data_IF_273081661648
#
_entry.id   IF_273081661648
#
_cell.length_a   1.000
_cell.length_b   1.000
_cell.length_c   1.000
_cell.angle_alpha   90.00
_cell.angle_beta   90.00
_cell.angle_gamma   90.00
#
_symmetry.space_group_name_H-M   'P 1'
#
loop_
_entity.id
_entity.type
_entity.pdbx_description
1 polymer ?
#
# COMPACT_ATOMS: atom_id res chain seq x y z
N UNK A 1 12.61 -38.14 6.88
CA UNK A 1 14.30 -36.93 6.85
C UNK A 1 12.80 -35.73 7.00
N UNK A 2 12.72 -35.41 7.85
CA UNK A 2 11.96 -34.18 7.58
C UNK A 2 12.87 -33.07 7.93
N UNK A 3 13.03 -32.79 6.65
CA UNK A 3 14.16 -30.94 6.38
C UNK A 3 13.38 -30.00 7.02
N UNK A 4 14.13 -29.49 8.29
CA UNK A 4 13.55 -28.24 8.55
C UNK A 4 14.05 -27.21 7.68
N UNK A 5 13.04 -26.56 7.03
CA UNK A 5 12.99 -25.53 6.00
C UNK A 5 13.26 -24.45 7.14
N UNK A 6 14.43 -23.94 7.56
CA UNK A 6 15.57 -22.79 8.31
C UNK A 6 14.17 -21.92 7.74
N UNK A 7 13.28 -21.32 8.65
CA UNK A 7 12.47 -20.44 8.88
C UNK A 7 13.75 -18.66 9.27
N UNK A 8 13.46 -17.85 8.04
CA UNK A 8 14.05 -17.09 7.67
C UNK A 8 13.38 -16.14 8.49
N UNK A 9 13.48 -15.62 9.78
CA UNK A 9 12.96 -14.42 10.40
C UNK A 9 12.89 -13.26 9.78
N UNK A 10 11.95 -12.63 9.27
CA UNK A 10 11.49 -11.74 8.48
C UNK A 10 11.93 -10.59 9.55
N UNK A 11 12.63 -9.55 9.58
CA UNK A 11 13.43 -8.55 10.79
C UNK A 11 12.15 -7.90 10.40
N UNK A 12 11.45 -7.01 11.28
CA UNK A 12 10.55 -6.25 12.19
C UNK A 12 11.20 -4.74 12.15
N UNK A 13 10.91 -4.11 12.07
CA UNK A 13 11.32 -2.51 12.52
C UNK A 13 10.40 -1.55 12.80
N UNK A 14 10.46 -1.04 14.21
CA UNK A 14 9.22 0.05 14.63
C UNK A 14 9.62 1.22 14.36
N UNK A 15 9.42 2.28 13.60
CA UNK A 15 9.25 3.46 13.94
C UNK A 15 8.47 4.03 14.95
N UNK A 16 9.80 4.58 15.97
CA UNK A 16 9.30 5.14 17.06
C UNK A 16 9.99 6.81 17.34
N UNK A 17 9.64 7.63 18.06
CA UNK A 17 9.78 9.08 18.60
C UNK A 17 8.90 9.43 17.98
N UNK A 18 7.79 9.34 17.23
CA UNK A 18 6.92 10.30 16.42
C UNK A 18 6.05 10.18 17.38
N UNK A 19 4.75 11.17 18.15
CA UNK A 19 3.74 10.96 18.48
C UNK A 19 2.58 10.66 17.81
N UNK A 20 1.83 9.61 18.18
CA UNK A 20 0.75 9.07 17.10
C UNK A 20 1.33 8.74 15.97
N UNK A 21 2.14 8.31 15.55
CA UNK A 21 2.42 7.36 14.44
C UNK A 21 3.18 5.92 14.94
N UNK A 22 2.47 4.84 14.67
CA UNK A 22 2.47 3.76 14.91
C UNK A 22 2.92 2.51 13.65
N UNK A 23 4.23 2.86 13.11
CA UNK A 23 4.69 2.17 11.75
C UNK A 23 5.56 0.47 12.15
N UNK A 24 5.02 -0.69 11.79
CA UNK A 24 5.88 -1.52 11.39
C UNK A 24 6.93 -1.76 10.20
N UNK A 25 7.74 -1.92 10.23
CA UNK A 25 8.21 -2.06 8.49
C UNK A 25 9.17 -3.74 9.01
N UNK A 26 8.94 -4.65 7.74
CA UNK A 26 9.23 -5.94 7.48
C UNK A 26 9.88 -5.60 6.13
N UNK A 27 10.97 -6.07 6.09
CA UNK A 27 11.68 -6.06 4.95
C UNK A 27 11.86 -6.97 4.09
N UNK A 28 11.90 -7.01 3.13
CA UNK A 28 11.44 -8.25 1.65
C UNK A 28 11.10 -9.58 2.00
N UNK A 29 9.27 -9.10 2.21
CA UNK A 29 8.69 -10.15 2.81
C UNK A 29 9.17 -11.18 1.96
N UNK A 30 9.12 -11.19 0.48
CA UNK A 30 9.57 -12.41 -0.33
C UNK A 30 10.56 -12.65 -0.54
N UNK A 31 11.21 -12.55 -0.05
CA UNK A 31 12.74 -12.93 0.43
C UNK A 31 13.24 -13.10 -1.18
N UNK A 32 13.63 -11.87 -2.27
CA UNK A 32 14.33 -11.71 -3.59
C UNK A 32 13.39 -12.00 -4.66
N UNK A 33 13.87 -13.17 -4.98
CA UNK A 33 13.14 -14.22 -5.91
C UNK A 33 11.93 -13.86 -5.99
N UNK A 34 10.99 -14.16 -5.17
CA UNK A 34 9.77 -14.00 -4.92
C UNK A 34 8.91 -13.45 -4.84
N UNK A 35 9.90 -12.17 -4.62
CA UNK A 35 9.59 -10.22 -4.52
C UNK A 35 9.75 -9.88 -6.72
N UNK A 36 10.52 -10.25 -6.59
CA UNK A 36 10.80 -10.11 -8.88
C UNK A 36 9.78 -10.81 -9.39
N UNK A 37 8.89 -11.96 -8.96
CA UNK A 37 8.02 -12.97 -9.11
C UNK A 37 6.77 -11.83 -9.08
N UNK A 38 6.69 -11.64 -8.22
CA UNK A 38 5.52 -10.39 -7.58
C UNK A 38 5.19 -9.23 -8.90
N UNK A 39 6.47 -8.68 -8.87
CA UNK A 39 6.52 -7.63 -9.33
C UNK A 39 5.99 -7.69 -10.79
N UNK A 40 6.73 -8.86 -11.03
CA UNK A 40 6.45 -9.02 -13.03
C UNK A 40 5.03 -9.52 -12.93
N UNK A 41 4.41 -10.21 -12.40
CA UNK A 41 3.26 -10.83 -12.50
C UNK A 41 2.18 -9.92 -12.05
N UNK A 42 2.27 -8.87 -11.06
CA UNK A 42 1.39 -8.12 -10.85
C UNK A 42 1.32 -6.59 -11.81
N UNK A 43 3.08 -6.93 -13.04
CA UNK A 43 2.94 -5.28 -13.49
C UNK A 43 2.05 -6.06 -14.81
N UNK A 44 1.82 -7.05 -15.27
CA UNK A 44 1.40 -8.13 -16.55
C UNK A 44 0.32 -8.03 -16.41
N UNK A 45 -0.24 -8.33 -15.15
CA UNK A 45 -1.57 -9.55 -15.10
C UNK A 45 -2.49 -8.41 -14.12
N UNK A 46 -2.62 -7.35 -13.86
CA UNK A 46 -3.90 -6.39 -13.17
C UNK A 46 -3.52 -5.68 -14.11
N UNK A 47 -5.26 -5.30 -13.65
CA UNK A 47 -6.39 -4.70 -14.67
C UNK A 47 -5.92 -3.46 -14.48
N UNK A 48 -4.53 -2.79 -15.10
CA UNK A 48 -4.46 -1.36 -14.45
C UNK A 48 -5.47 -0.33 -15.14
N UNK A 49 -5.97 0.43 -14.97
CA UNK A 49 -6.69 1.73 -14.97
C UNK A 49 -6.44 3.32 -14.51
N UNK A 50 -7.48 4.04 -15.72
CA UNK A 50 -6.32 5.67 -15.05
C UNK A 50 -7.70 5.60 -14.55
N UNK A 51 -7.48 6.58 -13.26
CA UNK A 51 -8.36 6.71 -12.25
C UNK A 51 -8.67 8.57 -11.99
N UNK A 52 -9.55 9.06 -11.70
CA UNK A 52 -10.14 10.63 -11.84
C UNK A 52 -10.60 11.05 -10.26
N UNK A 53 -9.96 12.00 -10.05
CA UNK A 53 -10.45 13.04 -8.85
C UNK A 53 -11.03 14.42 -9.02
N UNK A 54 -11.91 14.49 -8.16
CA UNK A 54 -12.58 16.17 -8.16
C UNK A 54 -11.56 16.93 -7.35
N UNK A 55 -11.03 17.90 -7.71
CA UNK A 55 -10.81 18.73 -6.88
C UNK A 55 -11.52 20.28 -7.23
N UNK A 56 -11.85 20.86 -6.94
CA UNK A 56 -12.53 22.06 -6.45
C UNK A 56 -13.48 22.39 -7.71
N UNK A 57 -14.03 21.19 -7.93
CA UNK A 57 -15.60 21.01 -8.70
C UNK A 57 -14.79 20.48 -10.28
N UNK A 58 -13.84 20.49 -10.44
CA UNK A 58 -12.61 20.26 -11.56
C UNK A 58 -12.47 18.37 -11.78
N UNK A 59 -12.47 17.95 -12.73
CA UNK A 59 -12.09 16.57 -13.04
C UNK A 59 -10.52 16.36 -13.39
N UNK A 60 -9.53 15.49 -12.55
CA UNK A 60 -8.58 15.63 -12.72
C UNK A 60 -8.16 14.29 -12.93
N UNK A 61 -7.13 14.28 -14.20
CA UNK A 61 -6.52 12.42 -13.90
C UNK A 61 -5.30 11.91 -13.12
N UNK A 62 -5.34 11.34 -12.10
CA UNK A 62 -4.48 10.83 -11.40
C UNK A 62 -3.37 10.42 -11.96
N UNK A 63 -1.93 10.74 -11.39
CA UNK A 63 -0.34 10.63 -12.09
C UNK A 63 -0.68 9.22 -11.46
N UNK A 64 -1.01 8.29 -12.07
CA UNK A 64 -0.33 6.92 -11.94
C UNK A 64 -1.70 5.80 -12.28
N UNK A 65 -1.24 4.81 -12.59
CA UNK A 65 -2.33 3.64 -12.76
C UNK A 65 -2.91 2.98 -11.38
N UNK A 66 -4.26 2.51 -11.47
CA UNK A 66 -4.51 1.88 -10.42
C UNK A 66 -5.38 1.00 -10.59
N UNK A 67 -6.00 -0.47 -9.94
CA UNK A 67 -6.72 -1.16 -9.90
C UNK A 67 -7.03 -1.78 -8.50
N UNK A 68 -8.28 -2.23 -8.22
CA UNK A 68 -8.74 -2.89 -7.29
C UNK A 68 -9.42 -3.81 -7.01
N UNK A 69 -9.29 -4.82 -6.23
CA UNK A 69 -9.59 -5.81 -5.88
C UNK A 69 -9.52 -6.13 -4.28
N UNK A 70 -11.19 -7.20 -4.16
CA UNK A 70 -11.61 -7.39 -2.96
C UNK A 70 -12.54 -8.41 -3.23
N UNK A 71 -12.70 -9.22 -2.00
CA UNK A 71 -14.13 -10.33 -1.54
C UNK A 71 -15.01 -9.99 -1.68
N UNK A 72 -15.78 -10.70 -2.53
CA UNK A 72 -17.42 -10.26 -2.93
C UNK A 72 -18.37 -9.90 -2.07
N UNK A 73 -18.73 -9.27 -2.80
CA UNK A 73 -19.47 -8.26 -1.63
C UNK A 73 -19.63 -7.03 -1.18
N UNK A 74 -18.00 -6.74 -1.23
CA UNK A 74 -17.20 -5.62 -1.00
C UNK A 74 -17.31 -4.39 -1.99
N UNK A 75 -17.90 -3.63 -0.95
CA UNK A 75 -17.70 -1.99 -2.17
C UNK A 75 -17.16 -1.33 -1.17
N UNK A 76 -16.43 -0.28 -2.37
CA UNK A 76 -15.42 0.51 -1.74
C UNK A 76 -15.64 2.29 -2.30
N UNK A 77 -15.79 3.01 -1.76
CA UNK A 77 -15.47 4.56 -2.38
C UNK A 77 -14.01 5.06 -1.89
N UNK A 78 -13.47 5.19 -2.39
CA UNK A 78 -12.25 5.75 -2.49
C UNK A 78 -12.02 7.49 -2.99
N UNK A 79 -11.85 8.26 -2.57
CA UNK A 79 -12.18 10.00 -3.22
C UNK A 79 -12.93 10.31 -3.70
N UNK A 80 -14.09 9.88 -3.25
CA UNK A 80 -15.25 10.22 -3.56
C UNK A 80 -15.69 9.55 -4.98
N UNK A 81 -15.28 8.69 -5.49
CA UNK A 81 -15.52 7.52 -6.77
C UNK A 81 -15.65 5.97 -6.35
N UNK A 82 -16.49 5.47 -6.59
CA UNK A 82 -16.78 3.91 -6.53
C UNK A 82 -15.91 3.34 -6.94
N UNK A 83 -15.26 2.49 -6.78
CA UNK A 83 -13.90 1.83 -7.41
C UNK A 83 -14.62 0.61 -8.31
N UNK A 84 -14.16 0.46 -9.40
CA UNK A 84 -14.17 -1.40 -10.35
C UNK A 84 -14.08 -2.29 -9.54
N UNK A 85 -14.31 -3.37 -9.06
CA UNK A 85 -14.09 -4.66 -8.27
C UNK A 85 -13.66 -5.47 -9.28
N UNK A 86 -12.45 -6.00 -8.84
CA UNK A 86 -11.73 -6.69 -9.75
C UNK A 86 -11.84 -8.04 -8.83
N UNK A 87 -11.89 -9.40 -9.27
CA UNK A 87 -11.78 -10.47 -8.72
C UNK A 87 -10.43 -10.60 -8.08
N UNK A 88 -9.82 -11.48 -7.15
CA UNK A 88 -8.72 -12.09 -6.73
C UNK A 88 -8.01 -12.54 -7.90
N UNK A 89 -6.95 -12.37 -8.31
CA UNK A 89 -5.40 -13.55 -8.72
C UNK A 89 -5.28 -14.29 -8.03
N UNK A 90 -4.20 -15.32 -8.51
CA UNK A 90 -3.57 -16.23 -8.05
C UNK A 90 -2.03 -15.33 -6.98
N UNK A 91 -1.62 -14.45 -7.45
CA UNK A 91 -0.60 -13.96 -7.27
C UNK A 91 -0.76 -12.49 -6.02
N UNK A 92 -2.04 -11.59 -6.20
CA UNK A 92 -2.60 -11.19 -4.94
C UNK A 92 -3.41 -11.94 -3.97
N UNK A 93 -4.01 -13.31 -4.22
CA UNK A 93 -3.74 -14.47 -2.87
C UNK A 93 -2.48 -14.76 -2.28
N UNK A 94 -1.67 -15.06 -3.21
CA UNK A 94 0.27 -15.30 -2.74
C UNK A 94 0.48 -14.46 -2.04
N UNK A 95 0.12 -13.16 -1.86
CA UNK A 95 1.42 -11.79 -1.19
C UNK A 95 0.05 -11.66 -0.57
N UNK A 96 -1.22 -11.43 -0.53
CA UNK A 96 -2.20 -11.64 0.83
C UNK A 96 -2.13 -12.90 2.04
N UNK A 97 -2.04 -13.65 1.62
CA UNK A 97 -1.18 -15.38 2.39
C UNK A 97 -0.42 -14.89 3.33
N UNK A 98 0.80 -14.05 2.68
CA UNK A 98 2.04 -13.65 2.96
C UNK A 98 1.95 -12.73 3.96
N UNK A 99 1.37 -12.06 4.00
CA UNK A 99 0.89 -10.87 4.39
C UNK A 99 0.32 -11.26 5.77
N UNK A 100 -0.69 -11.28 5.51
CA UNK A 100 -1.59 -12.70 7.17
C UNK A 100 -0.68 -13.16 7.94
N UNK A 101 0.46 -14.11 7.22
CA UNK A 101 0.83 -15.02 7.56
C UNK A 101 1.81 -13.89 8.96
N UNK A 102 2.62 -13.27 8.62
CA UNK A 102 3.62 -12.30 8.96
C UNK A 102 2.89 -11.47 10.07
N UNK A 103 1.56 -11.17 9.95
CA UNK A 103 0.86 -9.41 10.55
C UNK A 103 0.44 -10.58 11.71
N UNK A 104 -0.95 -11.64 11.42
CA UNK A 104 -1.88 -11.92 11.54
C UNK A 104 -3.00 -11.49 11.71
N UNK A 105 -3.11 -10.73 10.53
CA UNK A 105 -4.10 -9.63 10.84
C UNK A 105 -5.08 -10.10 9.33
N UNK A 106 -6.34 -9.84 8.95
CA UNK A 106 -6.93 -10.69 7.46
C UNK A 106 -7.23 -9.32 6.83
N UNK A 107 -7.25 -9.00 5.36
CA UNK A 107 -7.53 -8.20 4.71
C UNK A 107 -8.54 -8.70 4.10
N UNK A 108 -9.10 -7.67 3.27
CA UNK A 108 -10.58 -8.47 2.65
C UNK A 108 -10.20 -7.24 1.20
N UNK A 109 -9.45 -6.61 0.75
CA UNK A 109 -9.33 -5.74 -0.38
C UNK A 109 -8.02 -5.22 -0.50
N UNK A 110 -7.62 -5.15 -1.76
CA UNK A 110 -5.82 -4.32 -1.79
C UNK A 110 -6.52 -3.48 -3.15
N UNK A 111 -6.06 -2.37 -2.79
CA UNK A 111 -5.64 -1.08 -3.90
C UNK A 111 -3.94 -1.03 -4.35
N UNK A 112 -3.94 -1.71 -6.18
CA UNK A 112 -3.15 -1.70 -6.54
C UNK A 112 -2.66 -0.17 -7.27
N UNK A 113 -1.27 -0.01 -6.92
CA UNK A 113 -1.41 1.79 -7.82
C UNK A 113 0.36 1.26 -8.24
N UNK A 114 -0.02 1.84 -9.63
CA UNK A 114 1.54 1.91 -10.64
C UNK A 114 2.15 2.88 -11.00
N UNK A 115 3.04 3.32 -10.19
CA UNK A 115 3.94 4.52 -10.80
C UNK A 115 4.87 4.32 -12.04
N UNK A 116 4.81 4.57 -13.11
CA UNK A 116 5.17 4.34 -14.40
C UNK A 116 6.88 5.24 -14.01
N UNK A 117 7.03 6.03 -13.58
CA UNK A 117 8.13 7.11 -13.37
C UNK A 117 8.13 7.50 -12.49
N UNK A 118 9.52 8.67 -12.10
CA UNK A 118 9.01 9.96 -11.12
C UNK A 118 7.95 10.96 -11.30
N UNK A 119 7.33 10.96 -12.35
CA UNK A 119 6.18 11.71 -12.68
C UNK A 119 5.07 11.31 -12.01
N UNK A 120 4.60 9.84 -11.92
CA UNK A 120 3.92 9.34 -11.35
C UNK A 120 4.14 9.78 -9.49
N UNK A 121 2.81 9.84 -8.82
CA UNK A 121 2.95 10.46 -7.47
C UNK A 121 1.47 10.47 -6.60
N UNK A 122 1.39 10.10 -5.69
CA UNK A 122 0.12 10.47 -4.49
C UNK A 122 0.28 11.37 -4.20
N UNK A 123 -0.41 12.20 -4.21
CA UNK A 123 -0.95 13.63 -3.05
C UNK A 123 -1.29 13.29 -1.77
N UNK A 124 -0.60 14.43 -0.63
CA UNK A 124 -1.01 13.79 0.48
C UNK A 124 -2.55 14.06 1.27
N UNK A 125 -2.63 12.42 1.88
CA UNK A 125 -3.83 12.05 2.32
C UNK A 125 -3.58 11.54 3.52
N UNK A 126 -4.82 10.32 4.34
CA UNK A 126 -5.10 9.60 4.89
C UNK A 126 -5.64 8.40 4.38
N UNK A 127 -5.79 7.32 4.90
CA UNK A 127 -6.75 6.03 4.52
C UNK A 127 -7.55 6.48 5.85
N UNK A 128 -8.83 7.12 5.66
CA UNK A 128 -9.57 6.96 7.30
C UNK A 128 -11.16 7.00 5.95
N UNK A 129 -11.15 6.43 5.23
CA UNK A 129 -12.78 6.35 4.62
C UNK A 129 -13.36 6.03 5.60
N UNK A 130 -15.05 6.69 5.90
CA UNK A 130 -16.24 5.62 7.03
C UNK A 130 -15.66 3.96 6.58
N UNK A 131 -15.36 3.33 5.68
CA UNK A 131 -15.36 1.42 5.42
C UNK A 131 -14.83 1.15 5.81
N UNK A 132 -13.66 1.79 6.25
CA UNK A 132 -11.97 1.65 7.59
C UNK A 132 -12.72 1.12 8.34
N UNK A 133 -13.54 1.74 9.22
CA UNK A 133 -13.84 2.42 10.35
C UNK A 133 -12.74 3.22 11.18
N UNK A 134 -12.64 2.31 12.47
CA UNK A 134 -11.95 3.22 13.68
C UNK A 134 -10.14 2.71 13.63
N UNK A 135 -9.31 3.91 13.54
CA UNK A 135 -7.92 3.19 13.73
C UNK A 135 -7.93 1.98 12.69
N UNK A 136 -7.89 2.30 11.43
CA UNK A 136 -7.68 1.09 10.25
C UNK A 136 -6.46 0.47 10.24
N UNK A 137 -6.15 -1.17 10.28
CA UNK A 137 -4.73 -1.45 9.87
C UNK A 137 -3.95 -1.39 8.71
N UNK A 138 -3.37 -0.41 7.89
CA UNK A 138 -3.29 -1.05 6.26
C UNK A 138 -2.02 -1.41 6.43
N UNK A 139 -1.88 -2.60 5.58
CA UNK A 139 -0.73 -2.94 5.00
C UNK A 139 -0.53 -2.50 3.70
N UNK A 140 0.84 -2.19 3.48
CA UNK A 140 1.84 -1.09 2.43
C UNK A 140 2.94 -1.91 1.39
N UNK A 141 2.13 -3.03 0.66
CA UNK A 141 3.83 -3.48 0.61
C UNK A 141 4.19 -2.82 -1.05
N UNK A 142 5.63 -2.23 -0.71
CA UNK A 142 6.39 -1.96 -2.04
C UNK A 142 6.62 -2.85 -2.77
N UNK A 143 6.66 -2.98 -4.41
CA UNK A 143 7.51 -3.59 -5.41
C UNK A 143 7.90 -2.80 -6.43
N UNK A 144 9.04 -3.28 -6.85
CA UNK A 144 9.64 -2.59 -8.24
C UNK A 144 10.71 -1.85 -7.52
N UNK A 145 10.98 -0.51 -8.44
CA UNK A 145 11.74 0.48 -7.99
C UNK A 145 11.17 1.36 -6.72
N UNK A 146 12.62 1.89 -6.16
CA UNK A 146 12.71 2.48 -4.72
C UNK A 146 12.22 3.71 -4.58
N UNK A 147 11.00 4.27 -4.15
CA UNK A 147 10.28 5.69 -3.62
C UNK A 147 10.08 5.68 -2.31
N UNK A 148 10.32 7.52 -1.83
CA UNK A 148 9.90 7.59 -0.48
C UNK A 148 8.80 7.48 -0.13
N UNK A 149 7.93 7.64 0.69
CA UNK A 149 6.89 7.51 1.72
C UNK A 149 7.03 8.81 2.20
N UNK A 150 6.53 9.89 2.40
CA UNK A 150 6.47 11.00 3.25
C UNK A 150 5.71 10.74 3.58
N UNK A 151 5.87 11.08 5.41
CA UNK A 151 4.51 11.19 6.73
C UNK A 151 4.67 12.84 6.99
N UNK A 152 3.24 12.91 7.15
CA UNK A 152 3.49 14.88 7.78
C UNK A 152 2.30 14.56 9.03
N UNK A 153 2.84 15.35 10.10
CA UNK A 153 1.52 14.91 11.16
C UNK A 153 0.90 16.31 10.97
N UNK A 154 -0.83 16.26 11.06
CA UNK A 154 -1.67 16.98 10.72
C UNK A 154 -1.32 18.94 11.50
N UNK A 155 -0.98 18.37 12.74
CA UNK A 155 -1.10 19.32 13.75
C UNK A 155 0.07 19.77 14.43
N UNK A 156 1.04 19.12 14.31
CA UNK A 156 2.26 19.61 14.64
C UNK A 156 3.48 19.92 13.39
N UNK A 157 4.20 20.49 13.44
CA UNK A 157 5.51 20.92 12.48
C UNK A 157 6.33 19.63 12.48
N UNK A 158 6.17 18.75 12.34
CA UNK A 158 6.70 17.28 12.39
C UNK A 158 6.65 16.15 11.08
N UNK A 159 7.87 16.17 10.14
CA UNK A 159 7.45 14.57 9.47
C UNK A 159 8.59 14.00 8.88
N UNK A 160 8.17 12.83 8.34
CA UNK A 160 9.54 11.74 8.31
C UNK A 160 9.39 11.18 6.89
N UNK A 161 10.53 11.09 6.29
CA UNK A 161 10.58 10.48 4.90
C UNK A 161 11.08 8.56 5.27
N UNK A 162 9.96 7.78 4.91
CA UNK A 162 10.78 6.22 4.93
C UNK A 162 10.77 5.63 3.64
N UNK A 163 12.10 5.27 3.21
CA UNK A 163 12.46 4.94 2.09
C UNK A 163 11.49 3.04 1.92
N UNK A 164 10.62 3.31 0.32
CA UNK A 164 10.44 1.95 0.10
C UNK A 164 10.85 0.90 -1.23
N UNK A 165 11.77 0.43 -0.49
CA UNK A 165 12.23 -0.76 -1.17
C UNK A 165 11.66 -1.58 -2.05
N UNK A 166 11.96 -2.47 -2.96
CA UNK A 166 10.95 -3.99 -3.36
C UNK A 166 11.15 -4.67 -2.38
N UNK A 167 10.06 -5.50 -2.07
CA UNK A 167 9.58 -6.25 -1.16
C UNK A 167 9.50 -5.84 0.35
N UNK A 168 9.55 -4.53 0.83
CA UNK A 168 9.47 -4.07 1.76
C UNK A 168 7.92 -3.73 1.85
N UNK A 169 7.21 -4.39 3.40
CA UNK A 169 5.85 -3.88 3.90
C UNK A 169 5.99 -3.08 5.32
N UNK A 170 4.87 -1.84 4.79
CA UNK A 170 5.03 -1.44 6.11
C UNK A 170 3.32 -1.35 6.54
N UNK A 171 3.05 -1.34 7.84
CA UNK A 171 2.09 -1.79 8.51
C UNK A 171 2.08 -0.61 9.37
N UNK A 172 0.85 0.30 8.73
CA UNK A 172 0.26 1.45 9.70
C UNK A 172 -0.95 1.12 10.62
N UNK A 173 -0.61 1.42 11.54
CA UNK A 173 -1.90 0.98 12.62
C UNK A 173 -2.08 1.62 13.40
N UNK A 174 -3.04 1.78 14.45
CA UNK A 174 -3.48 2.93 15.65
C UNK A 174 -4.07 4.02 15.34
N UNK A 175 -3.43 5.17 16.27
CA UNK A 175 -3.82 6.51 15.42
C UNK A 175 -3.09 7.43 14.25
N UNK A 176 -2.45 6.69 13.53
CA UNK A 176 -2.22 6.78 12.45
C UNK A 176 -2.31 7.63 11.42
N UNK A 177 -3.71 6.94 11.23
CA UNK A 177 -4.33 7.72 10.13
C UNK A 177 -4.96 8.86 10.25
N UNK A 178 -5.73 9.13 11.90
CA UNK A 178 -5.86 10.25 12.50
C UNK A 178 -5.14 11.53 12.69
N UNK A 179 -3.84 11.46 12.75
CA UNK A 179 -2.75 12.19 13.45
C UNK A 179 -2.38 12.89 11.94
N UNK A 180 -2.12 11.10 10.93
CA UNK A 180 -1.07 11.63 9.97
C UNK A 180 -1.60 11.75 8.58
N UNK A 181 -1.36 12.63 8.16
CA UNK A 181 -1.20 12.42 6.13
C UNK A 181 0.35 11.81 6.08
N UNK A 182 0.45 10.74 4.45
CA UNK A 182 1.20 10.44 3.99
C UNK A 182 0.94 10.61 2.14
N UNK A 183 1.97 10.70 1.57
CA UNK A 183 1.84 11.04 0.41
C UNK A 183 3.25 10.20 -0.40
N UNK A 184 3.36 10.74 -2.06
CA UNK A 184 4.38 10.13 -2.75
C UNK A 184 4.87 10.82 -3.51
N UNK A 185 5.50 11.84 -3.43
CA UNK A 185 6.07 13.19 -4.17
C UNK A 185 6.84 12.95 -5.58
N UNK A 186 5.78 13.80 -6.70
CA UNK A 186 6.79 13.52 -7.93
C UNK A 186 8.66 13.94 -7.96
N UNK A 187 9.09 13.45 -8.32
CA UNK A 187 10.68 13.33 -8.47
C UNK A 187 11.02 13.68 -10.07
N UNK A 188 12.43 14.39 -9.96
CA UNK A 188 13.25 14.34 -11.22
C UNK A 188 14.22 13.64 -11.43
N UNK A 189 14.59 12.88 -10.12
CA UNK A 189 15.28 11.55 -10.82
C UNK A 189 14.58 10.56 -11.53
N UNK A 190 15.63 9.99 -12.45
CA UNK A 190 15.10 8.77 -13.11
C UNK A 190 14.64 7.54 -12.22
N UNK A 191 13.21 7.23 -12.57
CA UNK A 191 12.62 6.35 -11.33
C UNK A 191 12.01 5.17 -13.17
N UNK A 192 12.38 3.75 -12.42
CA UNK A 192 11.64 2.42 -13.02
C UNK A 192 10.15 2.24 -12.71
N UNK A 193 9.38 1.44 -13.06
CA UNK A 193 7.87 1.39 -12.31
C UNK A 193 8.56 0.69 -11.46
N UNK A 194 7.50 1.25 -10.38
CA UNK A 194 6.82 0.79 -8.85
C UNK A 194 5.28 0.46 -8.83
N UNK A 195 5.12 -0.76 -8.29
CA UNK A 195 3.72 -1.08 -7.81
C UNK A 195 3.88 -0.89 -6.13
N UNK A 196 2.60 -0.54 -5.60
CA UNK A 196 2.42 -0.39 -4.97
C UNK A 196 1.00 -1.27 -4.37
N UNK A 197 0.76 -1.78 -3.47
CA UNK A 197 0.11 -2.63 -2.65
C UNK A 197 -0.42 -2.47 -1.47
N UNK A 198 -1.82 -1.76 -1.44
CA UNK A 198 -2.45 -1.26 -0.22
C UNK A 198 -3.67 -2.44 -0.02
N UNK A 199 -3.21 -3.11 1.25
CA UNK A 199 -3.98 -3.91 1.85
C UNK A 199 -4.74 -3.64 2.87
N UNK A 200 -6.31 -3.56 2.80
CA UNK A 200 -7.53 -3.36 4.03
C UNK A 200 -8.21 -4.14 4.36
N UNK A 201 -8.88 -4.14 5.52
CA UNK A 201 -10.27 -4.75 5.84
C UNK A 201 -11.40 -3.44 5.25
N UNK A 202 -12.05 -3.97 4.74
CA UNK A 202 -13.07 -3.16 4.40
C UNK A 202 -14.50 -3.73 5.01
N UNK A 203 -14.95 -2.48 6.05
CA UNK A 203 -16.24 -3.04 6.99
C UNK A 203 -17.54 -3.32 6.14
N UNK A 204 -17.68 -4.30 5.99
CA UNK A 204 -19.63 -3.78 5.44
C UNK A 204 -20.85 -3.65 6.43
N UNK A 205 -21.86 -3.18 6.23
CA UNK A 205 -22.67 -2.82 7.18
C UNK A 205 -23.80 -3.91 6.52
#
# INVERSE_FOLDING_TARGET
>A
LSSKKGAFLIKKEVIAGYENLEIDIYKDIGLGQKTDLWFKSCLHDLNWETGFIKIFGKTHQIPRLQSWYADDGIEYTYSGKKLQRHNWNKTLIEIKQEIESITSIKFNSVLANLYRNGNDSMGLHSDNEKELGVNPIIASLSLGESRDIHFKHKNIKTSINIPQTSGQLIVMSGQTQKYWKHEIKKTKKFKKPRINLTFRNIITN
#
